data_IF_772665114819
#
_entry.id   IF_772665114819
#
_cell.length_a   1.000
_cell.length_b   1.000
_cell.length_c   1.000
_cell.angle_alpha   90.00
_cell.angle_beta   90.00
_cell.angle_gamma   90.00
#
_symmetry.space_group_name_H-M   'P 1'
#
loop_
_entity.id
_entity.type
_entity.pdbx_description
1 polymer ?
#
# COMPACT_ATOMS: atom_id res chain seq x y z
N UNK A 1 -7.55 3.06 88.32
CA UNK A 1 -5.76 4.11 87.99
C UNK A 1 -6.11 3.13 86.23
N UNK A 2 -6.74 3.94 85.19
CA UNK A 2 -7.17 3.63 84.06
C UNK A 2 -6.02 4.82 83.29
N UNK A 3 -5.52 4.17 82.19
CA UNK A 3 -4.88 5.13 81.29
C UNK A 3 -5.34 5.35 79.85
N UNK A 4 -5.73 6.25 79.36
CA UNK A 4 -6.52 7.07 78.60
C UNK A 4 -5.52 6.83 77.14
N UNK A 5 -6.00 5.76 75.95
CA UNK A 5 -5.36 6.07 75.22
C UNK A 5 -6.12 7.18 73.64
N UNK A 6 -5.30 8.00 73.13
CA UNK A 6 -6.01 8.81 72.14
C UNK A 6 -5.78 8.21 70.91
N UNK A 7 -6.64 8.62 70.12
CA UNK A 7 -6.80 8.12 68.82
C UNK A 7 -5.61 8.63 67.83
N UNK A 8 -5.05 7.78 67.18
CA UNK A 8 -4.21 8.26 65.85
C UNK A 8 -4.89 8.97 64.73
N UNK A 9 -4.93 9.87 64.10
CA UNK A 9 -5.92 10.36 62.96
C UNK A 9 -4.83 9.25 61.75
N UNK A 10 -5.88 8.95 60.69
CA UNK A 10 -5.03 7.90 59.70
C UNK A 10 -4.28 9.02 58.91
N UNK A 11 -3.21 9.24 58.48
CA UNK A 11 -2.51 9.82 57.12
C UNK A 11 -3.37 9.74 55.86
N UNK A 12 -3.28 10.94 55.22
CA UNK A 12 -4.02 11.69 54.05
C UNK A 12 -3.24 10.20 52.84
N UNK A 13 -4.19 9.63 52.28
CA UNK A 13 -3.30 8.70 51.27
C UNK A 13 -3.25 9.68 49.88
N UNK A 14 -2.36 9.01 49.34
CA UNK A 14 -1.28 9.40 47.80
C UNK A 14 -2.58 9.77 46.95
N UNK A 15 -2.89 10.25 46.63
CA UNK A 15 -3.53 10.81 45.02
C UNK A 15 -2.10 10.77 44.37
N UNK A 16 -2.37 9.29 44.03
CA UNK A 16 -1.60 9.07 42.74
C UNK A 16 -2.13 8.86 41.43
N UNK A 17 -2.72 10.21 40.69
CA UNK A 17 -2.82 10.19 39.14
C UNK A 17 -1.48 10.51 38.61
N UNK A 18 -0.94 9.44 38.45
CA UNK A 18 -0.06 9.02 36.76
C UNK A 18 -1.36 8.38 36.17
N UNK A 19 -1.32 8.94 35.26
CA UNK A 19 -2.07 8.38 33.88
C UNK A 19 -0.67 7.38 33.29
N UNK A 20 -1.03 5.91 32.62
CA UNK A 20 0.20 5.28 32.13
C UNK A 20 0.31 6.16 30.89
N UNK A 21 1.68 6.56 30.93
CA UNK A 21 2.31 7.36 29.27
C UNK A 21 1.35 5.99 28.49
N UNK A 22 0.62 5.80 27.94
CA UNK A 22 0.19 5.29 26.68
C UNK A 22 1.49 5.49 25.55
N UNK A 23 2.82 4.35 25.30
CA UNK A 23 3.05 4.52 24.36
C UNK A 23 2.20 4.49 23.49
N UNK A 24 2.25 5.75 22.71
CA UNK A 24 1.57 6.25 21.04
C UNK A 24 3.15 5.57 20.30
N UNK A 25 2.31 4.22 19.77
CA UNK A 25 3.14 4.07 18.69
C UNK A 25 3.33 5.42 17.57
N UNK A 26 4.51 5.14 17.13
CA UNK A 26 5.11 6.64 16.43
C UNK A 26 4.88 6.04 15.30
N UNK A 27 4.37 6.69 13.70
CA UNK A 27 4.35 6.12 13.06
C UNK A 27 5.04 7.23 11.87
N UNK A 28 5.75 6.69 10.51
CA UNK A 28 6.07 7.67 9.75
C UNK A 28 5.61 7.47 8.67
N UNK A 29 5.06 8.56 7.63
CA UNK A 29 4.29 8.08 6.16
C UNK A 29 5.65 8.49 5.35
N UNK A 30 6.47 7.77 4.47
CA UNK A 30 7.36 8.49 3.12
C UNK A 30 6.77 8.27 2.37
N UNK A 31 6.06 9.57 1.93
CA UNK A 31 5.06 9.82 0.30
C UNK A 31 4.03 10.00 1.15
N UNK A 32 3.04 11.24 0.78
CA UNK A 32 1.67 11.87 1.35
C UNK A 32 0.93 12.45 0.18
N UNK A 33 1.04 11.34 -0.77
CA UNK A 33 -0.13 11.39 -1.83
C UNK A 33 -1.43 11.04 -1.59
N UNK A 34 -2.19 10.15 -2.23
CA UNK A 34 -3.82 10.02 -1.72
C UNK A 34 -3.32 8.66 -1.07
N UNK A 35 -2.43 7.80 -0.88
CA UNK A 35 -2.86 6.37 0.23
C UNK A 35 -2.26 7.02 1.80
N UNK A 36 -0.91 7.70 1.99
CA UNK A 36 -0.33 8.74 2.65
C UNK A 36 -1.77 9.61 3.63
N UNK A 37 -2.28 9.77 2.83
CA UNK A 37 -3.52 11.15 3.59
C UNK A 37 -4.65 9.92 3.81
N UNK A 38 -5.05 9.01 3.23
CA UNK A 38 -5.96 7.78 3.99
C UNK A 38 -5.53 7.32 5.19
N UNK A 39 -4.13 6.87 5.09
CA UNK A 39 -3.66 6.34 5.82
C UNK A 39 -3.56 7.01 7.36
N UNK A 40 -3.02 8.35 7.32
CA UNK A 40 -2.66 9.47 7.80
C UNK A 40 -4.30 9.60 8.85
N UNK A 41 -5.12 10.28 8.09
CA UNK A 41 -6.64 10.25 8.66
C UNK A 41 -7.07 9.16 9.53
N UNK A 42 -6.72 7.70 9.22
CA UNK A 42 -7.59 6.56 9.86
C UNK A 42 -7.21 6.50 10.81
N UNK A 43 -5.48 6.63 11.15
CA UNK A 43 -4.72 6.39 12.15
C UNK A 43 -4.96 7.46 13.58
N UNK A 44 -4.71 8.16 12.19
CA UNK A 44 -5.37 9.79 13.69
C UNK A 44 -6.52 9.71 14.27
N UNK A 45 -7.50 9.14 13.79
CA UNK A 45 -8.37 9.00 14.38
C UNK A 45 -8.87 8.00 15.55
N UNK A 46 -7.37 6.93 15.38
CA UNK A 46 -7.96 6.14 16.47
C UNK A 46 -7.32 6.89 18.09
N UNK A 47 -6.32 8.18 17.83
CA UNK A 47 -6.29 9.06 19.16
C UNK A 47 -5.14 8.40 19.85
N UNK A 48 -4.62 7.03 19.52
CA UNK A 48 -3.19 6.33 20.39
C UNK A 48 -2.32 6.36 19.05
N UNK A 49 -2.08 6.71 18.04
CA UNK A 49 -0.93 6.96 17.17
C UNK A 49 -0.75 8.53 17.33
N UNK A 50 0.86 8.36 17.16
CA UNK A 50 1.54 9.71 16.54
C UNK A 50 2.16 9.43 15.06
N UNK A 51 1.41 10.51 13.91
CA UNK A 51 2.04 10.21 12.68
C UNK A 51 2.57 11.65 12.08
N UNK A 52 3.90 11.00 11.93
CA UNK A 52 4.85 11.90 11.36
C UNK A 52 4.60 11.72 9.48
N UNK A 53 4.91 12.64 8.92
CA UNK A 53 5.06 12.52 7.07
C UNK A 53 6.37 13.44 6.78
N UNK A 54 6.41 12.79 5.43
CA UNK A 54 7.80 13.24 4.69
C UNK A 54 7.20 13.30 3.12
N UNK A 55 7.27 14.16 2.37
CA UNK A 55 6.76 14.25 0.92
C UNK A 55 7.44 15.35 0.06
N UNK A 56 8.61 14.94 -1.03
CA UNK A 56 9.42 15.48 -1.86
C UNK A 56 8.40 17.01 -2.63
N UNK A 57 7.04 16.48 -2.43
CA UNK A 57 6.00 17.76 -2.42
C UNK A 57 5.82 18.86 -1.55
N UNK A 58 6.56 18.74 -0.36
CA UNK A 58 5.97 19.55 0.63
C UNK A 58 6.60 20.77 0.35
N UNK A 59 7.98 21.04 -0.06
CA UNK A 59 8.64 22.03 -0.41
C UNK A 59 8.06 22.25 -2.10
N UNK A 60 7.56 21.57 -3.21
CA UNK A 60 7.69 21.84 -4.30
C UNK A 60 6.35 23.67 -4.58
N UNK A 61 6.45 24.24 -5.36
CA UNK A 61 5.69 25.47 -5.49
C UNK A 61 4.31 25.08 -5.91
N UNK A 62 4.38 23.72 -6.89
CA UNK A 62 3.26 23.70 -7.79
C UNK A 62 2.26 22.57 -6.66
N UNK A 63 2.61 21.74 -5.24
CA UNK A 63 1.86 21.51 -4.61
C UNK A 63 1.61 22.41 -3.82
N UNK A 64 1.92 23.94 -3.09
CA UNK A 64 1.54 24.49 -1.88
C UNK A 64 0.57 24.72 -1.43
N UNK A 65 0.69 23.90 0.08
CA UNK A 65 -0.37 23.85 1.30
C UNK A 65 -0.94 22.18 1.24
N UNK A 66 -0.05 21.22 0.65
CA UNK A 66 0.16 19.66 1.21
C UNK A 66 0.97 20.14 2.02
N UNK A 67 1.78 20.68 2.46
CA UNK A 67 2.08 20.36 3.80
C UNK A 67 1.25 21.44 5.15
N UNK A 68 0.65 22.50 4.83
CA UNK A 68 -0.61 23.08 5.42
C UNK A 68 -1.92 22.07 5.42
N UNK A 69 -2.29 21.54 4.52
CA UNK A 69 -2.98 19.89 4.60
C UNK A 69 -2.87 19.16 5.28
N UNK A 70 -1.51 18.63 5.45
CA UNK A 70 -0.66 17.40 6.73
C UNK A 70 -1.10 17.87 7.97
N UNK A 71 -0.77 19.38 8.60
CA UNK A 71 -0.81 19.79 9.69
C UNK A 71 -1.99 19.66 10.00
N UNK A 72 -3.00 20.50 9.11
CA UNK A 72 -4.50 20.71 9.83
C UNK A 72 -5.27 19.76 9.56
N UNK A 73 -4.62 18.01 9.42
CA UNK A 73 -5.26 16.46 9.14
C UNK A 73 -4.74 16.01 10.60
N UNK A 74 -3.77 16.83 11.49
CA UNK A 74 -3.21 16.40 12.87
C UNK A 74 -1.90 15.61 12.24
N UNK A 75 -1.11 15.65 11.42
CA UNK A 75 -0.21 14.65 10.59
C UNK A 75 1.30 15.91 11.13
N UNK A 76 2.53 15.50 11.75
CA UNK A 76 3.38 16.33 12.10
C UNK A 76 4.46 16.22 10.62
N UNK A 77 4.43 16.92 10.09
CA UNK A 77 5.35 17.44 8.53
C UNK A 77 6.33 17.45 8.99
N UNK A 78 7.28 16.56 8.42
CA UNK A 78 9.14 17.20 8.58
C UNK A 78 9.56 17.57 7.04
N UNK A 79 10.52 18.82 7.62
CA UNK A 79 11.42 19.02 6.17
C UNK A 79 12.38 17.67 5.69
N UNK A 80 12.33 16.77 6.41
CA UNK A 80 13.44 15.61 5.47
C UNK A 80 12.68 14.60 5.93
N UNK A 81 12.97 13.54 5.37
CA UNK A 81 12.91 11.93 5.65
C UNK A 81 13.51 11.46 7.78
N UNK A 82 14.70 12.04 7.19
CA UNK A 82 15.60 11.61 8.10
C UNK A 82 14.52 12.25 9.54
N UNK A 83 13.91 13.44 9.83
CA UNK A 83 13.37 13.68 10.80
C UNK A 83 11.87 13.50 10.79
N UNK A 84 11.68 13.08 9.65
CA UNK A 84 10.00 12.29 9.92
C UNK A 84 10.46 10.71 10.37
N UNK A 85 11.21 10.07 10.44
CA UNK A 85 11.43 8.87 10.97
C UNK A 85 12.23 8.69 12.34
N UNK A 86 12.32 10.10 12.67
CA UNK A 86 13.28 9.93 14.16
C UNK A 86 11.93 9.27 15.64
N UNK A 87 12.87 8.38 15.57
CA UNK A 87 12.00 7.84 16.90
C UNK A 87 10.33 6.96 16.64
N UNK A 88 10.35 6.86 15.03
CA UNK A 88 9.23 6.24 14.89
C UNK A 88 9.86 4.36 14.57
N UNK A 89 8.36 4.02 14.85
CA UNK A 89 8.13 2.12 15.35
C UNK A 89 8.31 1.49 14.04
N UNK A 90 7.38 2.36 12.84
CA UNK A 90 6.89 2.04 11.83
C UNK A 90 7.30 2.82 10.46
N UNK A 91 8.08 2.86 9.65
CA UNK A 91 7.68 3.61 8.63
C UNK A 91 7.81 3.30 7.31
N UNK A 92 6.21 3.74 6.83
CA UNK A 92 5.42 3.12 6.03
C UNK A 92 5.63 4.27 4.64
N UNK A 93 6.47 3.50 3.55
CA UNK A 93 6.67 4.13 2.55
C UNK A 93 5.62 3.83 1.16
N UNK A 94 5.24 4.93 1.07
CA UNK A 94 3.51 5.13 0.35
C UNK A 94 4.15 5.88 -0.92
N UNK A 95 5.24 5.73 -1.97
CA UNK A 95 5.24 6.87 -2.89
C UNK A 95 5.07 6.16 -4.39
N UNK A 96 5.52 5.99 -5.74
CA UNK A 96 5.47 5.00 -6.98
C UNK A 96 6.23 4.43 -7.33
N UNK A 97 5.97 3.57 -7.92
CA UNK A 97 6.50 2.09 -8.22
C UNK A 97 8.00 2.39 -8.74
N UNK A 98 7.93 3.52 -8.94
CA UNK A 98 9.38 4.43 -10.07
C UNK A 98 9.94 4.61 -9.07
N UNK A 99 9.43 5.32 -7.59
CA UNK A 99 10.39 5.37 -6.63
C UNK A 99 10.92 4.52 -5.72
N UNK A 100 10.62 3.62 -5.62
CA UNK A 100 10.62 2.62 -4.78
C UNK A 100 11.80 2.17 -4.13
N UNK A 101 12.72 2.17 -5.13
CA UNK A 101 13.94 1.57 -4.62
C UNK A 101 15.19 3.17 -5.09
N UNK A 102 14.58 4.06 -5.19
CA UNK A 102 15.50 4.98 -5.08
C UNK A 102 15.00 5.22 -3.35
N UNK A 103 13.79 5.15 -2.88
CA UNK A 103 13.54 5.87 -1.54
C UNK A 103 14.00 4.45 -0.28
N UNK A 104 14.01 3.63 -0.91
CA UNK A 104 14.80 2.88 -0.08
C UNK A 104 16.11 2.79 -0.12
N UNK A 105 17.09 3.26 -1.41
CA UNK A 105 18.85 3.42 -0.78
C UNK A 105 18.42 4.35 -0.03
N UNK A 106 17.65 5.68 -0.50
CA UNK A 106 18.35 6.81 1.00
C UNK A 106 17.75 6.37 2.27
N UNK A 107 16.71 5.72 2.54
CA UNK A 107 16.01 5.11 3.37
C UNK A 107 17.37 4.42 4.49
N UNK A 108 17.66 3.44 3.68
CA UNK A 108 19.18 2.71 3.92
C UNK A 108 20.19 3.92 4.84
N UNK A 109 20.23 5.33 4.44
CA UNK A 109 21.14 6.38 5.13
C UNK A 109 20.69 6.65 6.19
N UNK A 110 19.03 6.88 6.92
CA UNK A 110 19.21 7.37 8.12
C UNK A 110 18.06 6.11 8.53
N UNK A 111 17.83 5.25 8.46
CA UNK A 111 17.06 4.12 8.85
C UNK A 111 17.98 3.64 10.35
N UNK A 112 17.05 3.57 11.19
CA UNK A 112 17.78 2.94 12.50
C UNK A 112 17.87 1.67 12.86
N UNK A 113 18.67 0.92 13.59
CA UNK A 113 18.76 -0.46 13.47
C UNK A 113 17.60 -1.08 14.53
N UNK A 114 16.52 -1.72 14.27
CA UNK A 114 15.66 -2.65 14.22
C UNK A 114 14.31 -1.51 13.84
N UNK A 115 14.07 -0.25 13.35
CA UNK A 115 13.24 0.26 12.82
C UNK A 115 12.95 -1.00 11.96
N UNK A 116 11.16 -0.96 11.53
CA UNK A 116 10.17 -1.28 10.43
C UNK A 116 10.51 -0.44 9.44
N UNK A 117 10.96 -1.30 8.22
CA UNK A 117 10.17 -0.30 7.09
C UNK A 117 9.25 -0.97 6.13
N UNK A 118 8.00 -0.73 6.18
CA UNK A 118 7.27 -1.22 5.42
C UNK A 118 7.08 -0.64 3.90
N UNK A 119 7.32 -1.16 2.84
CA UNK A 119 7.46 -0.82 1.84
C UNK A 119 6.38 -1.42 0.99
N UNK A 120 4.90 -0.36 0.76
CA UNK A 120 3.78 -0.74 0.16
C UNK A 120 3.49 -0.48 -1.10
N UNK A 121 4.57 -0.50 -1.57
CA UNK A 121 4.85 0.10 -3.07
C UNK A 121 4.59 -0.49 -4.51
N UNK A 122 4.00 -0.20 -5.34
CA UNK A 122 3.41 -1.29 -6.27
C UNK A 122 4.90 -1.74 -7.73
N UNK A 123 5.67 -2.60 -7.17
CA UNK A 123 7.42 -2.41 -7.46
C UNK A 123 7.55 -4.21 -7.62
N UNK A 124 8.25 -4.40 -8.55
CA UNK A 124 8.34 -6.11 -8.89
C UNK A 124 9.18 -6.48 -8.20
N UNK A 125 9.04 -7.83 -7.85
CA UNK A 125 10.16 -8.75 -7.05
C UNK A 125 11.46 -8.25 -7.01
N UNK A 126 12.00 -8.31 -8.08
CA UNK A 126 13.26 -8.03 -8.26
C UNK A 126 13.24 -6.66 -7.25
N UNK A 127 12.94 -5.99 -7.42
CA UNK A 127 12.73 -4.42 -6.37
C UNK A 127 12.79 -4.61 -5.28
N UNK A 128 12.36 -5.60 -5.06
CA UNK A 128 11.52 -5.53 -3.48
C UNK A 128 12.56 -6.15 -2.96
N UNK A 129 13.21 -7.06 -3.58
CA UNK A 129 14.58 -7.72 -3.25
C UNK A 129 15.70 -7.25 -2.78
N UNK A 130 16.09 -6.21 -3.46
CA UNK A 130 16.62 -5.40 -3.92
C UNK A 130 16.62 -3.96 -2.77
N UNK A 131 15.36 -3.74 -2.92
CA UNK A 131 15.14 -3.03 -1.30
C UNK A 131 15.10 -3.51 -0.03
N UNK A 132 15.15 -4.76 0.41
CA UNK A 132 15.40 -5.15 0.86
C UNK A 132 16.83 -5.67 1.57
N UNK A 133 17.42 -5.73 0.39
CA UNK A 133 19.49 -6.00 0.60
C UNK A 133 19.55 -4.81 1.45
N UNK A 134 19.50 -3.41 0.81
CA UNK A 134 20.09 -2.31 1.20
C UNK A 134 19.29 -1.77 2.48
N UNK A 135 17.80 -2.23 2.98
CA UNK A 135 17.44 -1.56 4.23
C UNK A 135 17.89 -2.44 5.32
N UNK A 136 17.79 -3.67 5.51
CA UNK A 136 18.59 -4.43 5.88
C UNK A 136 20.06 -4.53 6.60
N UNK A 137 20.98 -4.15 5.40
CA UNK A 137 22.15 -4.05 5.68
C UNK A 137 22.35 -2.67 6.42
N UNK A 138 21.59 -2.24 6.47
CA UNK A 138 21.99 -0.48 7.87
C UNK A 138 21.46 -1.14 8.88
N UNK A 139 21.03 -2.40 9.10
CA UNK A 139 20.06 -3.21 10.31
C UNK A 139 18.74 -2.97 10.57
N UNK A 140 18.37 -1.88 10.24
CA UNK A 140 16.52 -2.11 9.70
C UNK A 140 15.59 -3.09 9.62
N UNK A 141 14.86 -3.13 9.65
CA UNK A 141 13.69 -4.52 9.34
C UNK A 141 12.82 -4.55 8.02
N UNK A 142 13.41 -4.56 6.88
CA UNK A 142 12.62 -4.62 5.55
C UNK A 142 11.19 -5.44 5.63
N UNK A 143 10.06 -4.75 5.65
CA UNK A 143 9.02 -5.38 5.32
C UNK A 143 8.19 -5.02 3.68
N UNK A 144 8.30 -6.01 2.67
CA UNK A 144 7.24 -5.83 1.58
C UNK A 144 5.69 -5.90 2.04
N UNK A 145 5.02 -5.16 1.56
CA UNK A 145 4.09 -5.12 1.50
C UNK A 145 2.69 -4.44 -0.09
N UNK A 146 2.30 -5.81 -0.65
CA UNK A 146 1.41 -6.07 -1.93
C UNK A 146 -0.05 -5.63 -1.87
N UNK A 147 -0.09 -4.23 -1.46
CA UNK A 147 -1.73 -3.92 -1.79
C UNK A 147 -2.46 -4.43 -2.71
N UNK A 148 -3.61 -5.00 -2.21
CA UNK A 148 -4.51 -6.68 -3.44
C UNK A 148 -5.53 -5.68 -3.93
N UNK A 149 -5.81 -4.32 -3.31
CA UNK A 149 -7.28 -3.66 -4.19
C UNK A 149 -6.97 -1.89 -4.17
N UNK A 150 -7.53 -1.31 -4.59
CA UNK A 150 -7.68 -0.14 -4.23
C UNK A 150 -7.53 0.94 -3.17
N UNK A 151 -7.30 1.06 -2.44
CA UNK A 151 -6.51 2.12 -1.44
C UNK A 151 -8.27 2.91 -0.82
N UNK A 152 -8.96 3.48 -1.98
CA UNK A 152 -10.33 4.45 -1.87
C UNK A 152 -11.14 3.58 -1.46
N UNK A 153 -12.03 3.74 -0.51
CA UNK A 153 -13.39 2.89 -0.41
C UNK A 153 -12.73 1.51 0.87
N UNK A 154 -11.64 0.89 0.88
CA UNK A 154 -11.36 -0.22 2.44
C UNK A 154 -10.58 0.66 3.23
N UNK A 155 -10.03 1.88 2.42
CA UNK A 155 -9.42 2.75 3.07
C UNK A 155 -7.93 1.62 3.73
N UNK A 156 -7.88 2.43 5.56
CA UNK A 156 -6.65 1.27 6.36
C UNK A 156 -7.21 -0.25 6.03
N UNK A 157 -8.72 -0.60 5.78
CA UNK A 157 -8.72 -1.93 6.04
C UNK A 157 -8.38 -2.91 4.12
N UNK A 158 -7.78 -1.98 3.47
CA UNK A 158 -6.98 -2.30 2.22
C UNK A 158 -6.49 -4.02 2.17
N UNK A 159 -6.89 -4.93 1.61
CA UNK A 159 -6.14 -6.03 1.87
C UNK A 159 -4.33 -6.29 1.39
N UNK A 160 -3.72 -6.26 2.00
CA UNK A 160 -2.19 -6.36 2.07
C UNK A 160 -1.44 -7.70 2.30
N UNK A 161 -0.82 -8.36 1.67
CA UNK A 161 -0.15 -9.47 1.63
C UNK A 161 1.47 -8.94 2.10
N UNK A 162 1.65 -9.05 3.26
CA UNK A 162 3.33 -8.51 3.66
C UNK A 162 4.07 -9.82 3.33
N UNK A 163 5.56 -9.63 3.30
CA UNK A 163 6.80 -10.47 3.02
C UNK A 163 8.02 -9.93 3.49
N UNK A 164 9.11 -10.74 3.96
CA UNK A 164 10.45 -10.43 4.78
C UNK A 164 10.03 -11.16 6.27
N UNK A 165 11.53 -11.17 6.71
CA UNK A 165 11.92 -11.85 8.42
C UNK A 165 10.66 -11.49 9.32
N UNK A 166 10.78 -9.53 9.36
CA UNK A 166 9.66 -9.31 10.26
C UNK A 166 8.25 -9.13 9.90
N UNK A 167 7.40 -9.92 9.10
CA UNK A 167 6.32 -9.65 8.36
C UNK A 167 5.51 -10.46 9.10
N UNK A 168 5.55 -11.54 10.01
CA UNK A 168 4.57 -11.39 11.19
C UNK A 168 4.46 -10.57 12.60
N UNK A 169 5.69 -9.68 12.48
CA UNK A 169 5.58 -8.87 13.51
C UNK A 169 4.84 -7.57 13.36
N UNK A 170 5.41 -7.26 12.01
CA UNK A 170 4.85 -6.34 11.31
C UNK A 170 3.00 -5.71 11.53
N UNK A 171 2.74 -7.11 10.96
CA UNK A 171 1.71 -7.58 10.51
C UNK A 171 0.53 -7.90 11.72
N UNK A 172 0.88 -8.08 12.73
CA UNK A 172 0.48 -7.77 14.34
C UNK A 172 0.70 -6.56 14.57
N UNK A 173 1.45 -5.82 14.40
CA UNK A 173 1.17 -4.36 15.27
C UNK A 173 0.38 -3.65 14.32
N UNK A 174 -0.14 -3.32 12.73
CA UNK A 174 -0.40 -3.12 12.02
C UNK A 174 -1.73 -3.32 12.29
N UNK A 175 -2.50 -4.43 12.27
CA UNK A 175 -3.54 -4.75 12.62
C UNK A 175 -4.04 -4.39 13.60
N UNK A 176 -3.37 -4.36 14.66
CA UNK A 176 -3.80 -4.16 15.76
C UNK A 176 -3.94 -2.08 16.00
N UNK A 177 -3.50 -1.96 14.85
CA UNK A 177 -3.76 -0.26 14.40
C UNK A 177 -4.52 -0.11 13.69
N UNK A 178 -5.33 -1.27 13.10
CA UNK A 178 -6.79 -1.29 12.43
C UNK A 178 -6.65 -1.45 10.61
N UNK A 179 -4.97 -2.17 10.46
CA UNK A 179 -4.86 -2.26 9.21
C UNK A 179 -5.32 -3.85 8.80
N UNK A 180 -5.71 -4.19 7.74
CA UNK A 180 -5.58 -5.67 7.37
C UNK A 180 -4.21 -6.21 6.31
N UNK A 181 -3.03 -6.71 7.27
CA UNK A 181 -2.52 -7.32 6.79
C UNK A 181 -1.95 -8.56 7.60
N UNK A 182 -1.69 -9.40 5.87
CA UNK A 182 -1.24 -10.62 6.16
C UNK A 182 -0.02 -11.20 6.03
N UNK A 183 0.78 -11.39 6.65
CA UNK A 183 1.88 -12.15 6.82
C UNK A 183 1.77 -13.46 5.40
N UNK A 184 2.61 -13.55 4.74
CA UNK A 184 2.63 -14.74 4.08
C UNK A 184 3.90 -15.71 3.34
N UNK A 185 4.77 -14.59 3.39
CA UNK A 185 6.43 -15.10 3.61
C UNK A 185 7.31 -14.51 4.11
N UNK A 186 8.72 -15.24 4.24
CA UNK A 186 9.54 -14.33 5.55
C UNK A 186 10.57 -14.21 3.88
N UNK A 187 10.11 -14.59 2.59
CA UNK A 187 11.04 -14.01 1.64
C UNK A 187 10.82 -12.93 0.88
N UNK A 188 11.53 -11.22 1.28
CA UNK A 188 10.96 -10.28 0.11
C UNK A 188 10.97 -10.50 -1.29
N UNK A 189 10.01 -10.17 -2.17
CA UNK A 189 9.56 -10.04 -3.39
C UNK A 189 8.32 -11.58 -3.58
N UNK A 190 7.97 -12.02 -2.94
CA UNK A 190 7.50 -13.24 -2.84
C UNK A 190 5.48 -12.55 -2.84
N UNK A 191 5.55 -11.61 -1.76
CA UNK A 191 4.26 -11.28 -1.84
C UNK A 191 3.85 -10.57 -2.99
N UNK A 192 4.92 -9.67 -3.56
CA UNK A 192 4.55 -8.96 -4.86
C UNK A 192 4.59 -9.83 -6.01
N UNK A 193 5.40 -10.99 -5.45
CA UNK A 193 5.27 -12.16 -7.51
C UNK A 193 3.98 -12.86 -7.02
N UNK A 194 3.48 -13.28 -6.02
CA UNK A 194 1.60 -13.49 -5.94
C UNK A 194 1.03 -12.21 -6.63
N UNK A 195 1.07 -11.00 -6.18
CA UNK A 195 -0.19 -10.12 -6.91
C UNK A 195 0.60 -9.76 -8.30
N UNK A 196 1.79 -10.19 -8.50
CA UNK A 196 1.94 -9.28 -10.11
C UNK A 196 1.46 -11.17 -11.45
N UNK A 197 1.84 -12.12 -10.67
CA UNK A 197 1.05 -13.44 -11.08
C UNK A 197 -0.41 -13.44 -11.14
N UNK A 198 -1.17 -12.98 -10.26
CA UNK A 198 -2.63 -12.58 -10.43
C UNK A 198 -3.31 -11.69 -11.29
N UNK A 199 -2.18 -10.21 -11.19
CA UNK A 199 -2.42 -9.17 -11.78
C UNK A 199 -2.78 -9.63 -13.55
N UNK A 200 -0.96 -10.26 -13.96
CA UNK A 200 -1.17 -10.89 -15.15
C UNK A 200 -2.20 -11.74 -16.07
N UNK A 201 -2.97 -12.58 -15.24
CA UNK A 201 -4.54 -13.56 -15.01
C UNK A 201 -5.77 -12.22 -15.78
N UNK A 202 -5.75 -11.04 -14.40
CA UNK A 202 -7.50 -10.42 -14.42
C UNK A 202 -6.73 -9.49 -14.97
N UNK A 203 -5.81 -8.61 -15.30
CA UNK A 203 -5.56 -7.31 -16.34
C UNK A 203 -5.43 -8.04 -17.63
N UNK A 204 -4.60 -9.13 -18.32
CA UNK A 204 -5.20 -9.64 -19.45
C UNK A 204 -6.37 -10.15 -19.91
N UNK A 205 -6.96 -10.85 -18.79
CA UNK A 205 -8.37 -11.22 -19.44
C UNK A 205 -9.39 -9.97 -19.52
N UNK A 206 -9.49 -8.89 -19.14
CA UNK A 206 -9.65 -7.51 -19.18
C UNK A 206 -9.26 -6.85 -20.44
N UNK A 207 -8.08 -6.88 -20.87
CA UNK A 207 -7.59 -6.80 -21.80
C UNK A 207 -8.14 -7.28 -23.32
N UNK A 208 -8.22 -8.45 -23.06
CA UNK A 208 -9.13 -9.36 -24.19
C UNK A 208 -10.19 -9.59 -24.46
N UNK A 209 -11.08 -9.06 -23.81
CA UNK A 209 -12.83 -8.89 -23.39
C UNK A 209 -13.22 -7.66 -23.98
N UNK A 210 -12.22 -6.44 -23.28
CA UNK A 210 -12.25 -5.28 -24.05
C UNK A 210 -12.27 -4.90 -25.59
N UNK A 211 -11.18 -5.60 -25.93
CA UNK A 211 -10.52 -6.00 -27.22
C UNK A 211 -11.62 -6.48 -28.68
N UNK A 212 -11.74 -7.98 -27.82
CA UNK A 212 -13.47 -8.75 -28.38
C UNK A 212 -13.89 -8.02 -28.52
N UNK A 213 -14.93 -7.12 -27.78
CA UNK A 213 -15.77 -6.41 -27.26
C UNK A 213 -16.53 -6.07 -28.37
N UNK A 214 -15.02 -4.57 -28.70
CA UNK A 214 -15.42 -3.83 -29.41
C UNK A 214 -14.86 -4.22 -30.96
N UNK A 215 -14.06 -5.00 -31.53
CA UNK A 215 -13.88 -5.54 -32.62
C UNK A 215 -15.47 -6.22 -33.30
N UNK A 216 -16.27 -6.74 -32.38
CA UNK A 216 -17.77 -8.03 -32.70
C UNK A 216 -18.52 -7.08 -32.88
N UNK A 217 -18.11 -5.75 -32.06
CA UNK A 217 -19.41 -4.48 -32.09
C UNK A 217 -19.88 -4.04 -33.32
N UNK A 218 -18.07 -3.66 -34.06
CA UNK A 218 -17.66 -2.96 -35.42
C UNK A 218 -18.22 -3.75 -36.54
N UNK A 219 -17.89 -5.58 -36.36
CA UNK A 219 -18.36 -6.33 -37.31
C UNK A 219 -20.32 -6.41 -37.17
N UNK A 220 -20.72 -5.88 -36.39
CA UNK A 220 -22.46 -6.26 -35.84
C UNK A 220 -22.57 -7.62 -35.75
N UNK A 221 -21.62 -8.20 -34.99
CA UNK A 221 -21.87 -10.07 -34.57
C UNK A 221 -21.60 -10.49 -32.72
N UNK A 222 -21.89 -9.47 -32.28
CA UNK A 222 -21.20 -9.29 -30.82
C UNK A 222 -22.02 -10.31 -29.97
N UNK A 223 -23.56 -10.22 -30.08
CA UNK A 223 -24.10 -11.42 -29.71
C UNK A 223 -24.01 -12.69 -29.89
N UNK A 224 -23.68 -13.18 -31.15
CA UNK A 224 -23.28 -14.69 -31.68
C UNK A 224 -21.79 -14.52 -31.05
N UNK A 225 -20.74 -13.96 -31.01
CA UNK A 225 -19.75 -14.45 -30.46
C UNK A 225 -19.57 -14.11 -28.36
N UNK A 226 -20.18 -13.63 -27.98
CA UNK A 226 -20.73 -13.94 -26.80
C UNK A 226 -21.40 -15.10 -26.15
N UNK A 227 -22.25 -15.54 -27.49
CA UNK A 227 -23.19 -16.37 -27.17
C UNK A 227 -22.64 -17.76 -27.38
N UNK A 228 -21.95 -17.68 -27.95
CA UNK A 228 -20.16 -18.99 -28.11
C UNK A 228 -19.69 -18.90 -27.06
N UNK A 229 -19.22 -17.71 -26.62
CA UNK A 229 -17.99 -17.97 -25.30
C UNK A 229 -18.83 -17.82 -24.31
N UNK A 230 -20.28 -17.89 -23.95
CA UNK A 230 -21.04 -18.34 -22.97
C UNK A 230 -21.03 -19.54 -23.02
N UNK A 231 -20.96 -20.11 -23.91
CA UNK A 231 -21.13 -21.94 -24.03
C UNK A 231 -19.82 -22.54 -23.97
N UNK A 232 -18.69 -21.70 -24.31
CA UNK A 232 -17.59 -22.48 -24.16
C UNK A 232 -16.83 -22.56 -22.25
N UNK A 233 -17.43 -21.08 -21.26
CA UNK A 233 -17.28 -20.81 -20.40
C UNK A 233 -18.99 -20.89 -19.45
N UNK A 234 -19.44 -22.18 -19.06
CA UNK A 234 -20.70 -22.11 -18.81
C UNK A 234 -20.71 -21.36 -16.97
N UNK A 235 -21.56 -20.79 -16.94
CA UNK A 235 -21.75 -20.08 -15.77
C UNK A 235 -21.13 -18.58 -15.72
N UNK A 236 -20.51 -17.95 -17.10
CA UNK A 236 -20.06 -16.46 -17.30
C UNK A 236 -21.11 -16.10 -17.90
N UNK A 237 -21.38 -14.37 -17.85
CA UNK A 237 -22.12 -13.84 -18.78
C UNK A 237 -21.03 -12.93 -19.41
N UNK A 238 -20.73 -13.21 -20.63
CA UNK A 238 -19.74 -12.57 -21.17
C UNK A 238 -20.23 -10.73 -21.25
N UNK A 239 -21.19 -10.56 -21.92
CA UNK A 239 -21.92 -9.62 -22.04
C UNK A 239 -21.96 -8.33 -21.26
N UNK A 240 -22.18 -8.97 -19.52
CA UNK A 240 -22.48 -8.52 -18.75
C UNK A 240 -19.99 -8.21 -17.89
N UNK A 241 -19.70 -9.12 -18.13
CA UNK A 241 -18.50 -9.10 -17.97
C UNK A 241 -17.42 -8.23 -19.10
N UNK A 242 -17.81 -8.14 -19.80
CA UNK A 242 -17.33 -6.70 -20.73
C UNK A 242 -17.86 -5.28 -20.32
N UNK A 243 -18.72 -5.08 -19.86
CA UNK A 243 -19.07 -3.85 -19.47
C UNK A 243 -18.83 -3.49 -18.42
N UNK A 244 -18.69 -4.65 -17.27
CA UNK A 244 -17.92 -4.42 -16.35
C UNK A 244 -16.27 -4.22 -16.06
N UNK A 245 -15.12 -5.46 -17.13
CA UNK A 245 -14.36 -4.53 -17.36
C UNK A 245 -13.92 -3.62 -18.39
N UNK A 246 -14.77 -3.03 -18.92
CA UNK A 246 -14.68 -1.82 -19.45
C UNK A 246 -14.68 -0.31 -18.75
N UNK A 247 -15.71 -0.61 -18.06
CA UNK A 247 -15.79 0.33 -17.13
C UNK A 247 -14.45 0.47 -16.10
N UNK A 248 -13.91 -0.55 -15.50
CA UNK A 248 -12.67 -0.72 -14.90
C UNK A 248 -11.75 -0.15 -15.59
N UNK A 249 -11.05 -0.27 -16.59
CA UNK A 249 -10.21 -0.10 -17.58
C UNK A 249 -10.44 1.58 -18.13
N UNK A 250 -11.57 2.04 -18.31
CA UNK A 250 -11.79 3.41 -18.52
C UNK A 250 -11.41 4.32 -17.11
N UNK A 251 -12.25 3.58 -16.17
CA UNK A 251 -11.27 4.21 -14.42
C UNK A 251 -10.12 4.35 -13.75
N UNK A 252 -9.28 3.03 -14.45
CA UNK A 252 -8.11 2.55 -13.59
C UNK A 252 -7.01 2.50 -14.45
N UNK A 253 -7.13 2.31 -15.53
CA UNK A 253 -6.17 1.84 -16.69
C UNK A 253 -5.05 1.88 -16.64
N UNK A 254 -4.54 3.79 -16.37
CA UNK A 254 -3.17 4.22 -16.09
C UNK A 254 -2.86 3.41 -14.85
N UNK A 255 -3.18 3.56 -14.06
CA UNK A 255 -2.38 2.78 -12.77
C UNK A 255 -2.37 0.97 -13.07
N UNK A 256 -3.23 1.02 -13.98
CA UNK A 256 -3.19 -0.72 -14.44
C UNK A 256 -2.16 -1.19 -15.24
N UNK A 257 -1.85 -0.48 -16.42
CA UNK A 257 -1.14 -0.07 -17.26
C UNK A 257 0.46 -0.48 -16.40
N UNK A 258 0.87 0.35 -15.72
CA UNK A 258 1.87 0.44 -14.70
C UNK A 258 1.88 -0.72 -13.78
N UNK A 259 1.16 -1.52 -13.19
CA UNK A 259 1.24 -2.84 -12.51
C UNK A 259 1.88 -3.86 -13.59
N UNK A 260 0.98 -3.86 -15.17
CA UNK A 260 1.55 -4.31 -15.99
C UNK A 260 2.84 -4.30 -16.02
N UNK A 261 3.04 -3.25 -16.29
CA UNK A 261 4.99 -2.97 -16.67
C UNK A 261 5.94 -3.91 -15.76
N UNK A 262 5.54 -3.84 -14.50
CA UNK A 262 5.93 -4.50 -13.14
C UNK A 262 6.03 -5.87 -13.23
N UNK A 263 4.87 -5.99 -13.99
CA UNK A 263 4.93 -7.72 -14.00
C UNK A 263 5.58 -8.12 -15.25
N UNK A 264 5.54 -7.17 -15.96
CA UNK A 264 6.61 -7.57 -17.10
C UNK A 264 7.98 -7.50 -17.19
N UNK A 265 8.51 -6.74 -16.06
CA UNK A 265 9.83 -6.79 -15.58
C UNK A 265 9.99 -7.81 -14.59
N UNK A 266 9.21 -8.90 -13.81
CA UNK A 266 9.30 -9.54 -13.14
C UNK A 266 9.23 -10.68 -13.92
N UNK A 267 8.85 -10.97 -15.23
CA UNK A 267 9.00 -11.67 -16.60
C UNK A 267 10.42 -12.10 -16.59
N UNK A 268 10.92 -10.57 -17.41
CA UNK A 268 12.16 -10.76 -17.83
C UNK A 268 13.30 -11.50 -16.60
N UNK A 269 13.00 -10.77 -15.30
CA UNK A 269 13.90 -10.94 -14.56
C UNK A 269 13.70 -12.54 -13.91
N UNK A 270 12.97 -13.21 -14.62
CA UNK A 270 12.85 -14.72 -14.53
C UNK A 270 13.51 -15.48 -15.77
N UNK A 271 13.96 -14.69 -16.39
CA UNK A 271 14.24 -15.25 -17.88
C UNK A 271 13.30 -15.54 -19.15
N UNK A 272 12.02 -15.38 -18.71
CA UNK A 272 10.57 -15.35 -19.79
C UNK A 272 10.36 -13.95 -20.16
N UNK A 273 9.54 -14.50 -21.21
CA UNK A 273 9.22 -12.82 -22.06
C UNK A 273 8.36 -12.08 -21.72
N UNK A 274 8.24 -10.61 -20.90
CA UNK A 274 7.37 -10.78 -20.24
C UNK A 274 6.56 -9.58 -21.48
N UNK A 275 6.59 -9.58 -23.16
CA UNK A 275 6.21 -8.79 -23.98
C UNK A 275 4.80 -8.80 -23.86
N UNK A 276 4.10 -9.76 -23.56
CA UNK A 276 2.63 -10.13 -23.02
C UNK A 276 2.46 -8.77 -22.21
N UNK A 277 2.88 -9.14 -21.10
CA UNK A 277 2.67 -8.72 -19.81
C UNK A 277 2.25 -6.49 -20.27
N UNK A 278 3.54 -6.32 -21.14
CA UNK A 278 3.72 -4.63 -21.51
C UNK A 278 2.70 -4.42 -22.75
N UNK A 279 2.26 -5.48 -23.73
CA UNK A 279 1.18 -5.27 -24.50
C UNK A 279 -0.26 -5.11 -23.73
N UNK A 280 -0.68 -6.22 -22.87
CA UNK A 280 -1.66 -6.07 -21.59
C UNK A 280 -1.55 -4.34 -20.91
N UNK A 281 -0.42 -3.97 -20.76
CA UNK A 281 -0.15 -2.42 -19.90
C UNK A 281 -1.03 -1.52 -21.42
N UNK A 282 -0.42 -2.14 -22.41
CA UNK A 282 -0.44 -0.87 -23.63
C UNK A 282 -2.10 -0.90 -23.84
N UNK A 283 -2.66 -1.78 -23.73
CA UNK A 283 -3.91 -1.95 -24.11
C UNK A 283 -4.72 -1.17 -22.61
N UNK A 284 -4.64 -1.77 -21.68
CA UNK A 284 -5.02 -0.37 -20.28
C UNK A 284 -4.53 0.49 -20.74
N UNK A 285 -3.81 1.51 -21.24
CA UNK A 285 -3.70 2.73 -21.41
C UNK A 285 -4.17 3.03 -22.79
N UNK A 286 -4.48 2.17 -23.93
CA UNK A 286 -5.60 2.57 -24.57
C UNK A 286 -7.33 2.84 -24.21
N UNK A 287 -7.35 2.45 -23.12
CA UNK A 287 -8.74 1.95 -22.62
C UNK A 287 -8.87 3.10 -21.48
N UNK A 288 -7.88 3.78 -20.92
CA UNK A 288 -8.01 4.43 -20.11
C UNK A 288 -8.58 5.99 -20.49
N UNK A 289 -9.66 6.30 -19.06
CA UNK A 289 -10.49 7.93 -19.89
C UNK A 289 -11.23 7.94 -21.13
N UNK A 290 -11.48 6.70 -21.78
CA UNK A 290 -12.47 6.93 -22.72
C UNK A 290 -14.51 6.75 -22.79
N UNK A 291 -14.17 7.24 -21.68
CA UNK A 291 -15.50 7.23 -21.24
C UNK A 291 -16.62 8.02 -22.25
N UNK A 292 -17.28 7.61 -23.23
CA UNK A 292 -18.23 7.97 -23.79
C UNK A 292 -17.90 8.89 -25.46
N UNK A 293 -16.87 7.81 -26.10
CA UNK A 293 -16.89 7.93 -27.58
C UNK A 293 -17.72 6.74 -28.17
#
# INVERSE_FOLDING_TARGET
>A
MGTAHSPTRPSKGWLAGSSPVQNSVHLTLIGFGEVGQIFARDFLARGDVRVTAYDLKFDAPETAGLMDKARAAGVIPAPTATQAADGADIVISAVTASSALAVAEQAATWLKPGQIFFDINSASPGTKTRAAELVNACGARYVEGAVMAPVPGPDLKVPILAGGPAAEEASTILNALGMNVKAVTTEPGRASAMKLCRSIMIKGIEALIVDCAAASKQWNVQDEVFASLNASFPGTDFADLAGYMAQRVNQHGVRRAAEMREAGMMLDDLGMDGSLARAVADAQDRGAGKAGQ
#
